data_IF_820354265478
#
_entry.id   IF_820354265478
#
_cell.length_a   1.000
_cell.length_b   1.000
_cell.length_c   1.000
_cell.angle_alpha   90.00
_cell.angle_beta   90.00
_cell.angle_gamma   90.00
#
_symmetry.space_group_name_H-M   'P 1'
#
loop_
_entity.id
_entity.type
_entity.pdbx_description
1 polymer ?
#
# COMPACT_ATOMS: atom_id res chain seq x y z
N UNK A 1 -25.84 44.65 37.29
CA UNK A 1 -24.73 44.65 35.65
C UNK A 1 -23.78 43.66 35.82
N UNK A 2 -24.12 42.55 35.64
CA UNK A 2 -22.34 41.72 35.85
C UNK A 2 -23.10 39.86 35.26
N UNK A 3 -23.76 39.63 34.23
CA UNK A 3 -23.79 38.67 33.24
C UNK A 3 -23.02 38.47 31.90
N UNK A 4 -22.07 39.66 31.45
CA UNK A 4 -21.07 39.55 30.37
C UNK A 4 -19.91 38.66 30.44
N UNK A 5 -19.29 39.37 31.41
CA UNK A 5 -17.66 38.76 32.09
C UNK A 5 -17.98 37.30 32.65
N UNK A 6 -18.67 36.82 32.48
CA UNK A 6 -18.68 34.88 32.89
C UNK A 6 -18.63 34.04 31.58
N UNK A 7 -19.86 34.76 30.28
CA UNK A 7 -19.93 34.11 29.21
C UNK A 7 -18.65 33.57 28.10
N UNK A 8 -17.26 34.98 28.39
CA UNK A 8 -16.26 34.97 27.81
C UNK A 8 -15.30 33.83 28.00
N UNK A 9 -15.37 33.89 29.49
CA UNK A 9 -14.39 32.32 30.22
C UNK A 9 -14.60 30.99 29.82
N UNK A 10 -16.15 30.89 29.66
CA UNK A 10 -16.11 29.48 29.47
C UNK A 10 -15.90 28.93 28.04
N UNK A 11 -16.04 30.32 26.95
CA UNK A 11 -15.96 29.82 25.49
C UNK A 11 -14.77 29.30 25.54
N UNK A 12 -13.51 30.20 26.45
CA UNK A 12 -12.34 29.76 26.50
C UNK A 12 -11.66 28.23 26.35
N UNK A 13 -12.59 27.31 27.39
CA UNK A 13 -12.59 26.61 28.23
C UNK A 13 -12.62 25.12 27.41
N UNK A 14 -14.31 25.51 26.54
CA UNK A 14 -14.30 24.14 25.81
C UNK A 14 -12.99 24.19 24.33
N UNK A 15 -13.12 25.52 24.07
CA UNK A 15 -12.10 25.67 22.89
C UNK A 15 -10.47 24.85 22.91
N UNK A 16 -10.20 25.01 23.86
CA UNK A 16 -8.81 24.58 24.81
C UNK A 16 -9.11 23.19 24.88
N UNK A 17 -10.24 22.58 25.76
CA UNK A 17 -10.58 21.43 25.47
C UNK A 17 -10.33 20.35 24.88
N UNK A 18 -11.32 21.36 23.44
CA UNK A 18 -11.84 20.88 21.69
C UNK A 18 -10.38 20.62 20.86
N UNK A 19 -9.27 21.66 21.56
CA UNK A 19 -7.86 21.71 21.26
C UNK A 19 -7.05 20.24 21.53
N UNK A 20 -7.48 20.40 23.33
CA UNK A 20 -6.44 19.02 24.13
C UNK A 20 -6.96 18.18 23.54
N UNK A 21 -8.30 17.59 23.48
CA UNK A 21 -8.59 16.73 22.98
C UNK A 21 -8.43 16.15 21.54
N UNK A 22 -8.92 17.15 20.90
CA UNK A 22 -8.13 17.17 19.44
C UNK A 22 -6.68 16.62 19.34
N UNK A 23 -5.86 17.20 20.08
CA UNK A 23 -4.26 16.85 20.17
C UNK A 23 -4.18 15.28 20.70
N UNK A 24 -4.68 15.30 22.12
CA UNK A 24 -4.55 13.72 22.96
C UNK A 24 -5.14 12.45 21.73
N UNK A 25 -6.12 12.44 20.95
CA UNK A 25 -6.46 11.94 19.96
C UNK A 25 -5.68 11.80 18.71
N UNK A 26 -4.48 12.84 18.69
CA UNK A 26 -3.72 12.86 17.85
C UNK A 26 -2.64 11.56 18.66
N UNK A 27 -2.35 11.76 20.05
CA UNK A 27 -1.01 11.54 20.71
C UNK A 27 -1.43 10.19 21.36
N UNK A 28 -2.37 9.71 21.44
CA UNK A 28 -2.85 8.24 22.30
C UNK A 28 -2.91 6.78 21.16
N UNK A 29 -3.13 7.42 19.83
CA UNK A 29 -3.12 6.16 18.73
C UNK A 29 -1.84 6.23 18.12
N UNK A 30 -0.62 6.11 18.99
CA UNK A 30 0.53 5.59 18.41
C UNK A 30 0.90 4.16 18.30
N UNK A 31 -0.54 3.60 18.49
CA UNK A 31 -0.65 2.17 18.31
C UNK A 31 -1.29 1.93 16.93
N UNK A 32 -0.91 2.40 15.53
CA UNK A 32 -1.03 1.87 14.76
C UNK A 32 -1.59 0.32 14.76
N UNK A 33 -2.82 -0.11 13.93
CA UNK A 33 -2.39 -1.19 13.63
C UNK A 33 -1.34 -1.72 12.60
N UNK A 34 -0.55 -2.24 13.03
CA UNK A 34 0.33 -2.74 11.74
C UNK A 34 -0.30 -3.76 11.66
N UNK A 35 -0.32 -4.30 10.11
CA UNK A 35 -0.91 -5.14 9.57
C UNK A 35 0.56 -5.58 9.04
N UNK A 36 0.43 -7.43 9.61
CA UNK A 36 1.35 -8.32 9.47
C UNK A 36 0.99 -9.17 7.43
N UNK A 37 2.11 -8.95 7.09
CA UNK A 37 2.30 -9.31 6.09
C UNK A 37 3.40 -10.44 5.66
N UNK A 38 3.29 -11.50 4.92
CA UNK A 38 4.33 -12.45 5.00
C UNK A 38 4.42 -12.80 3.14
N UNK A 39 6.25 -12.67 3.37
CA UNK A 39 6.84 -12.65 1.86
C UNK A 39 7.85 -13.59 2.15
N UNK A 40 8.06 -14.16 1.00
CA UNK A 40 9.49 -15.03 0.38
C UNK A 40 10.81 -13.70 0.30
N UNK A 41 11.41 -14.39 0.05
CA UNK A 41 13.11 -13.12 0.57
C UNK A 41 13.18 -12.63 -1.07
N UNK A 42 12.56 -13.24 -2.03
CA UNK A 42 12.71 -12.82 -3.84
C UNK A 42 11.57 -11.77 -3.80
N UNK A 43 10.76 -11.94 -2.81
CA UNK A 43 9.57 -10.53 -2.88
C UNK A 43 9.75 -9.69 -2.36
N UNK A 44 10.66 -9.80 -1.18
CA UNK A 44 11.47 -8.83 0.03
C UNK A 44 12.15 -7.65 -1.29
N UNK A 45 13.34 -8.98 -2.24
CA UNK A 45 13.50 -8.34 -2.93
C UNK A 45 13.55 -7.50 -4.29
N UNK A 46 12.11 -7.89 -4.29
CA UNK A 46 11.58 -6.98 -5.23
C UNK A 46 10.79 -5.64 -4.82
N UNK A 47 10.02 -5.62 -3.46
CA UNK A 47 10.23 -4.69 -2.92
C UNK A 47 11.30 -3.55 -2.65
N UNK A 48 12.00 -3.71 -2.43
CA UNK A 48 13.52 -3.18 -2.47
C UNK A 48 13.84 -2.54 -3.80
N UNK A 49 13.84 -3.41 -5.01
CA UNK A 49 13.99 -2.92 -6.24
C UNK A 49 13.04 -1.65 -6.88
N UNK A 50 11.75 -1.93 -6.17
CA UNK A 50 10.86 -1.22 -6.63
C UNK A 50 10.78 0.03 -5.99
N UNK A 51 11.85 0.28 -4.76
CA UNK A 51 11.32 1.26 -3.60
C UNK A 51 12.69 2.06 -4.64
N UNK A 52 13.77 1.77 -5.15
CA UNK A 52 14.82 1.82 -5.20
C UNK A 52 14.38 2.63 -6.76
N UNK A 53 13.74 2.18 -7.64
CA UNK A 53 13.54 2.85 -8.76
C UNK A 53 12.46 3.74 -8.79
N UNK A 54 11.42 3.68 -7.77
CA UNK A 54 10.35 5.10 -7.66
C UNK A 54 10.82 5.98 -6.53
N UNK A 55 11.89 6.10 -5.95
CA UNK A 55 12.08 6.54 -5.14
C UNK A 55 11.25 6.94 -3.77
N UNK A 56 10.11 5.39 -3.35
CA UNK A 56 9.10 5.59 -2.60
C UNK A 56 9.48 4.59 -1.45
N UNK A 57 8.78 5.01 -0.78
CA UNK A 57 8.95 3.83 1.01
C UNK A 57 8.52 2.48 0.44
N UNK A 58 9.00 1.61 1.39
CA UNK A 58 8.60 0.10 0.98
C UNK A 58 6.75 0.29 1.53
N UNK A 59 7.11 1.07 2.66
CA UNK A 59 5.40 1.02 3.16
C UNK A 59 4.50 1.58 1.98
N UNK A 60 4.83 2.64 1.31
CA UNK A 60 4.16 2.94 0.05
C UNK A 60 3.73 2.42 -1.02
N UNK A 61 4.89 1.51 -1.50
CA UNK A 61 5.14 0.47 -2.73
C UNK A 61 4.02 -0.88 -1.74
N UNK A 62 3.95 -1.01 -1.01
CA UNK A 62 3.18 -2.14 -0.30
C UNK A 62 1.95 -1.70 -0.22
N UNK A 63 1.08 -0.23 0.28
CA UNK A 63 -0.06 0.12 0.14
C UNK A 63 0.03 0.15 -1.78
N UNK A 64 0.94 0.55 -2.22
CA UNK A 64 0.63 0.22 -3.59
C UNK A 64 0.18 -0.48 -4.87
N UNK A 65 0.64 -1.61 -4.13
CA UNK A 65 1.06 -2.78 -4.59
C UNK A 65 -0.55 -3.63 -4.32
N UNK A 66 -0.93 -3.86 -3.00
CA UNK A 66 -2.70 -3.57 -2.53
C UNK A 66 -3.65 -2.77 -3.57
N UNK A 67 -3.55 -1.79 -3.99
CA UNK A 67 -4.22 -0.49 -4.48
C UNK A 67 -4.51 -1.78 -5.99
N UNK A 68 -3.21 -1.80 -6.80
CA UNK A 68 -2.69 -2.10 -7.61
C UNK A 68 -3.35 -3.51 -8.20
N UNK A 69 -3.27 -4.49 -6.90
CA UNK A 69 -4.10 -5.86 -7.36
C UNK A 69 -5.33 -5.84 -6.99
N UNK A 70 -6.20 -4.94 -6.76
CA UNK A 70 -7.36 -5.29 -6.79
C UNK A 70 -7.80 -4.16 -8.13
N UNK A 71 -7.69 -3.16 -8.24
CA UNK A 71 -7.64 -2.33 -9.58
C UNK A 71 -7.61 -3.20 -10.61
N UNK A 72 -6.23 -4.04 -10.91
CA UNK A 72 -6.36 -5.27 -12.23
C UNK A 72 -7.30 -6.61 -12.15
N UNK A 73 -7.84 -6.85 -10.88
CA UNK A 73 -9.18 -7.59 -10.71
C UNK A 73 -9.80 -6.76 -11.45
N UNK A 74 -10.55 -5.87 -10.55
CA UNK A 74 -11.32 -5.64 -11.51
C UNK A 74 -11.71 -5.23 -13.15
N UNK A 75 -10.31 -5.32 -13.49
CA UNK A 75 -10.17 -4.43 -14.96
C UNK A 75 -10.62 -6.34 -15.28
N UNK A 76 -9.57 -7.48 -14.93
CA UNK A 76 -9.81 -8.62 -15.58
C UNK A 76 -11.27 -9.59 -15.51
N UNK A 77 -12.00 -8.66 -14.18
CA UNK A 77 -13.78 -9.13 -14.10
C UNK A 77 -13.19 -10.49 -13.74
N UNK A 78 -12.52 -10.78 -12.92
CA UNK A 78 -12.48 -12.36 -12.40
C UNK A 78 -12.34 -12.09 -11.17
N UNK A 79 -12.38 -13.46 -10.39
CA UNK A 79 -12.36 -13.70 -8.88
C UNK A 79 -11.10 -13.57 -8.15
N UNK A 80 -10.48 -12.72 -7.59
CA UNK A 80 -8.93 -11.99 -6.87
C UNK A 80 -8.00 -13.63 -7.06
N UNK A 81 -8.97 -14.74 -6.01
CA UNK A 81 -8.30 -15.65 -6.07
C UNK A 81 -7.93 -16.81 -7.34
N UNK A 82 -8.86 -16.49 -8.40
CA UNK A 82 -8.76 -17.10 -10.08
C UNK A 82 -7.36 -16.18 -10.90
N UNK A 83 -6.75 -15.28 -10.27
CA UNK A 83 -5.54 -14.29 -10.85
C UNK A 83 -4.25 -15.49 -10.70
N UNK A 84 -4.10 -15.46 -12.80
CA UNK A 84 -2.98 -16.48 -12.76
C UNK A 84 -1.57 -15.99 -11.90
N UNK A 85 -1.70 -15.31 -11.28
CA UNK A 85 -0.69 -14.28 -10.63
C UNK A 85 -0.46 -14.40 -8.94
N UNK A 86 -1.99 -15.22 -8.43
CA UNK A 86 -2.14 -15.76 -7.38
C UNK A 86 -1.26 -16.88 -6.71
N UNK A 87 -0.37 -16.11 -5.19
CA UNK A 87 0.25 -16.97 -5.17
C UNK A 87 -0.04 -18.11 -4.41
N UNK A 88 0.69 -19.34 -4.63
CA UNK A 88 -0.31 -20.74 -3.85
C UNK A 88 0.48 -20.93 -2.76
N UNK A 89 1.37 -20.04 -2.47
CA UNK A 89 1.64 -20.48 -1.04
C UNK A 89 2.45 -19.09 -0.75
N UNK A 90 2.22 -18.32 0.41
CA UNK A 90 3.13 -17.18 1.14
C UNK A 90 4.12 -17.61 1.72
N UNK A 91 5.19 -16.66 1.76
CA UNK A 91 6.52 -16.70 2.42
C UNK A 91 6.19 -17.18 3.95
N UNK A 92 7.34 -16.93 4.84
CA UNK A 92 7.69 -16.91 6.11
C UNK A 92 8.04 -15.54 7.03
N UNK A 93 8.87 -14.97 5.66
CA UNK A 93 9.28 -13.68 6.14
C UNK A 93 8.03 -12.83 6.64
N UNK A 94 8.28 -12.48 7.99
CA UNK A 94 6.99 -11.08 8.51
C UNK A 94 7.82 -9.66 8.12
N UNK A 95 6.82 -9.00 7.47
CA UNK A 95 7.01 -7.57 7.61
C UNK A 95 5.65 -7.03 8.09
N UNK A 96 6.08 -5.56 9.11
CA UNK A 96 4.89 -5.25 9.55
C UNK A 96 5.00 -4.19 8.68
N UNK A 97 3.53 -3.19 8.32
CA UNK A 97 3.01 -2.51 8.15
C UNK A 97 1.95 -1.53 8.16
N UNK A 98 2.09 -0.45 7.66
CA UNK A 98 1.26 0.48 7.99
C UNK A 98 0.15 0.07 6.51
N UNK A 99 -0.85 0.25 6.73
CA UNK A 99 -2.13 0.28 5.91
C UNK A 99 -2.44 1.22 5.79
N UNK A 100 -2.54 2.10 4.50
CA UNK A 100 -3.58 3.71 4.73
C UNK A 100 -5.29 3.60 4.65
N UNK A 101 -5.70 4.36 5.41
CA UNK A 101 -6.82 4.39 5.53
C UNK A 101 -8.17 4.12 4.08
N UNK A 102 -7.41 4.56 2.96
CA UNK A 102 -8.09 4.75 1.75
C UNK A 102 -7.55 2.79 0.92
N UNK A 103 -6.25 2.69 1.81
CA UNK A 103 -6.54 1.53 1.42
C UNK A 103 -7.14 0.05 2.09
N UNK A 104 -7.41 0.35 3.18
CA UNK A 104 -8.38 -0.86 3.74
C UNK A 104 -9.56 -0.29 3.59
N UNK A 105 -10.48 0.96 2.97
CA UNK A 105 -11.67 0.71 2.75
C UNK A 105 -11.96 0.16 1.05
N UNK A 106 -10.89 0.49 0.38
CA UNK A 106 -10.75 -0.88 -0.92
C UNK A 106 -10.91 -2.10 -0.83
N UNK A 107 -9.95 -2.77 0.51
CA UNK A 107 -9.67 -4.07 1.02
C UNK A 107 -11.63 -4.39 1.32
N UNK A 108 -12.10 -3.42 2.16
CA UNK A 108 -13.46 -3.69 2.60
C UNK A 108 -14.22 -4.09 1.85
N UNK A 109 -14.80 -3.24 0.50
CA UNK A 109 -15.43 -3.07 -0.06
C UNK A 109 -15.28 -4.60 -1.20
N UNK A 110 -13.95 -4.70 -1.01
CA UNK A 110 -13.93 -5.55 -2.09
C UNK A 110 -13.72 -7.31 -1.39
N UNK A 111 -14.30 -7.37 -0.28
CA UNK A 111 -14.14 -8.43 0.60
C UNK A 111 -12.68 -8.98 1.10
N UNK A 112 -11.60 -8.37 0.57
CA UNK A 112 -10.12 -9.56 0.87
C UNK A 112 -9.35 -8.65 2.14
N UNK A 113 -10.26 -8.26 3.16
CA UNK A 113 -9.34 -7.34 4.79
C UNK A 113 -8.54 -8.42 5.19
N UNK A 114 -8.64 -10.05 4.95
CA UNK A 114 -8.24 -11.07 5.66
C UNK A 114 -7.01 -11.77 4.57
N UNK A 115 -6.64 -10.86 3.00
CA UNK A 115 -6.31 -11.52 2.10
C UNK A 115 -4.79 -10.36 1.44
N UNK A 116 -4.37 -9.19 2.77
CA UNK A 116 -3.70 -8.48 3.04
C UNK A 116 -2.25 -9.06 2.09
N UNK A 117 -1.46 -10.45 3.08
CA UNK A 117 -0.19 -10.49 1.98
C UNK A 117 -0.75 -11.44 0.80
N UNK A 118 -1.77 -11.67 0.18
CA UNK A 118 -1.82 -12.49 -1.42
C UNK A 118 -2.38 -10.69 -2.20
N UNK A 119 -2.89 -10.06 -1.46
CA UNK A 119 -3.01 -8.82 -2.28
C UNK A 119 -1.49 -8.10 -2.52
N UNK A 120 -0.92 -8.07 -1.49
CA UNK A 120 1.04 -7.69 -1.97
C UNK A 120 1.90 -8.19 -2.34
N UNK A 121 1.71 -9.62 -2.85
CA UNK A 121 2.77 -10.69 -3.42
C UNK A 121 1.90 -10.18 -4.74
N UNK A 122 0.46 -10.25 -5.15
CA UNK A 122 0.10 -10.13 -6.46
C UNK A 122 0.18 -8.88 -7.05
N UNK A 123 0.35 -7.82 -5.95
CA UNK A 123 0.51 -6.45 -6.20
C UNK A 123 1.77 -6.08 -6.95
N UNK A 124 3.06 -6.80 -5.79
CA UNK A 124 4.69 -6.57 -6.04
C UNK A 124 4.72 -7.20 -7.47
N UNK A 125 3.84 -8.54 -8.05
CA UNK A 125 4.21 -9.11 -9.42
C UNK A 125 4.04 -8.12 -10.34
N UNK A 126 2.66 -8.35 -10.53
CA UNK A 126 2.31 -6.95 -11.34
C UNK A 126 3.33 -5.91 -12.13
N UNK A 127 3.44 -5.63 -10.22
CA UNK A 127 4.14 -3.71 -10.83
C UNK A 127 5.60 -4.11 -11.40
N UNK A 128 6.18 -5.05 -10.58
CA UNK A 128 7.55 -5.42 -11.08
C UNK A 128 7.48 -5.96 -12.69
N UNK A 129 6.73 -6.62 -13.18
CA UNK A 129 6.52 -6.95 -14.76
C UNK A 129 6.11 -5.62 -14.92
N UNK A 130 5.50 -4.68 -14.67
CA UNK A 130 5.36 -3.93 -15.40
C UNK A 130 6.32 -2.34 -15.43
N UNK A 131 7.13 -2.23 -14.43
CA UNK A 131 7.88 -1.03 -14.23
C UNK A 131 9.59 -1.35 -14.54
N UNK A 132 9.73 -2.66 -13.92
CA UNK A 132 11.20 -3.62 -13.86
C UNK A 132 11.64 -4.14 -15.15
N UNK A 133 10.70 -5.39 -15.59
CA UNK A 133 10.70 -6.22 -16.53
C UNK A 133 10.24 -5.21 -17.50
N UNK A 134 11.12 -4.61 -18.32
CA UNK A 134 11.39 -3.59 -19.63
C UNK A 134 11.30 -5.29 -20.39
N UNK A 135 10.63 -5.70 -21.30
CA UNK A 135 10.55 -6.53 -22.23
C UNK A 135 12.29 -6.32 -23.11
N UNK A 136 12.79 -7.05 -22.93
CA UNK A 136 14.45 -7.61 -23.60
C UNK A 136 13.84 -8.16 -24.76
N UNK A 137 12.94 -7.63 -25.84
CA UNK A 137 12.42 -8.02 -26.45
C UNK A 137 12.47 -7.50 -28.11
N UNK A 138 13.90 -6.39 -28.28
CA UNK A 138 14.01 -6.07 -29.45
C UNK A 138 15.23 -5.24 -29.47
N UNK A 139 16.59 -6.09 -29.31
CA UNK A 139 18.02 -5.97 -29.66
C UNK A 139 18.40 -7.03 -29.61
N UNK A 140 18.71 -7.30 -31.12
CA UNK A 140 19.55 -8.35 -31.76
C UNK A 140 18.90 -9.23 -32.84
N UNK A 141 18.64 -8.79 -33.94
CA UNK A 141 18.18 -8.51 -34.95
C UNK A 141 18.95 -7.45 -35.89
N UNK A 142 20.05 -7.21 -35.75
CA UNK A 142 21.47 -6.35 -36.78
C UNK A 142 22.12 -7.92 -37.63
N UNK A 143 21.62 -8.44 -38.81
CA UNK A 143 22.42 -8.79 -39.77
C UNK A 143 22.88 -7.84 -40.17
N UNK A 144 24.16 -7.49 -39.70
CA UNK A 144 25.20 -6.54 -40.82
C UNK A 144 25.62 -7.36 -42.15
N UNK A 145 24.82 -8.05 -42.90
CA UNK A 145 24.95 -7.84 -44.10
C UNK A 145 26.08 -7.26 -44.85
N UNK A 146 27.27 -7.05 -44.49
CA UNK A 146 28.03 -6.67 -45.39
C UNK A 146 28.16 -7.01 -46.87
N UNK A 147 28.07 -6.85 -47.81
CA UNK A 147 28.14 -7.07 -49.48
C UNK A 147 28.17 -5.47 -49.88
N UNK A 148 29.08 -5.30 -50.56
CA UNK A 148 30.01 -5.42 -51.45
C UNK A 148 31.32 -4.71 -51.50
#
# INVERSE_FOLDING_TARGET
MSTKAQLNQVKNGVVERALLIGQQQFNEDEWQDKSVIKLTEAQEEKLEQLSDVTGLSLETIVNLAIKYSLYYVKIQQVNFTELKDYPKRLGSNIMKVSITGKTTTRLQEANLDKKISECVVVGIKLLYKKLIIVKNEKTNNIKITNQE
#
